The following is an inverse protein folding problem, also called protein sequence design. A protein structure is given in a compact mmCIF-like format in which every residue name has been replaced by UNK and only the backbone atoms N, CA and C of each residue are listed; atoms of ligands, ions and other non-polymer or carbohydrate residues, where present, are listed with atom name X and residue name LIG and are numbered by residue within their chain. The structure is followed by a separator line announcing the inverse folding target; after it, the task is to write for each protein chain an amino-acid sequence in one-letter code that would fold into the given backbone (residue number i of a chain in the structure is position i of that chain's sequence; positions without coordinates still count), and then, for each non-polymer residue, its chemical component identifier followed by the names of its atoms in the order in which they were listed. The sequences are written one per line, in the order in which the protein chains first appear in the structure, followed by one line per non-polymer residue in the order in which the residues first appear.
data_IF_765817833570
#
_entry.id   IF_765817833570
#
_cell.length_a   1.000
_cell.length_b   1.000
_cell.length_c   1.000
_cell.angle_alpha   90.00
_cell.angle_beta   90.00
_cell.angle_gamma   90.00
#
_symmetry.space_group_name_H-M   'P 1'
#
loop_
_entity.id
_entity.type
_entity.pdbx_description
1 polymer ?
#
# COMPACT_ATOMS: atom_id res chain seq x y z
N UNK A 1 7.20 14.45 -13.16
CA UNK A 1 6.15 14.31 -11.59
C UNK A 1 5.78 12.86 -12.08
N UNK A 2 5.65 11.77 -11.34
CA UNK A 2 4.79 10.72 -11.45
C UNK A 2 3.93 10.55 -10.62
N UNK A 3 2.82 10.16 -11.04
CA UNK A 3 1.39 10.23 -10.05
C UNK A 3 2.05 8.75 -9.50
N UNK A 4 2.47 7.60 -10.10
CA UNK A 4 2.51 6.12 -9.61
C UNK A 4 3.54 5.66 -10.02
N UNK A 5 3.83 4.29 -9.28
CA UNK A 5 5.21 3.34 -9.52
C UNK A 5 4.43 1.94 -9.88
N UNK A 6 5.28 1.27 -10.20
CA UNK A 6 5.01 -0.42 -11.02
C UNK A 6 6.47 -0.35 -10.48
N UNK A 7 6.56 -2.09 -9.62
CA UNK A 7 7.66 -2.81 -9.05
C UNK A 7 7.88 -3.76 -10.35
N UNK A 8 9.13 -4.52 -10.78
CA UNK A 8 9.60 -5.41 -11.43
C UNK A 8 10.73 -6.21 -10.39
N UNK A 9 10.36 -7.42 -10.59
CA UNK A 9 11.72 -7.83 -9.78
C UNK A 9 11.76 -9.54 -11.28
N UNK A 10 12.55 -9.61 -12.04
CA UNK A 10 13.30 -10.99 -12.46
C UNK A 10 13.69 -12.07 -11.58
N UNK A 11 13.00 -13.01 -11.69
CA UNK A 11 13.53 -14.24 -10.57
C UNK A 11 14.21 -15.27 -11.96
N UNK A 12 15.22 -15.34 -12.22
CA UNK A 12 16.45 -15.96 -12.66
C UNK A 12 15.85 -17.65 -12.99
N UNK A 13 15.36 -17.97 -12.02
CA UNK A 13 14.81 -19.27 -11.64
C UNK A 13 13.63 -19.64 -12.32
N UNK A 14 13.32 -18.72 -12.93
CA UNK A 14 11.87 -19.21 -14.03
C UNK A 14 10.78 -19.14 -13.01
N UNK A 15 10.72 -19.32 -12.02
CA UNK A 15 9.39 -19.57 -11.12
C UNK A 15 9.01 -17.88 -10.98
N UNK A 16 7.67 -17.74 -11.11
CA UNK A 16 7.47 -16.37 -10.99
C UNK A 16 6.98 -16.11 -9.77
N UNK A 17 6.71 -16.73 -8.69
CA UNK A 17 5.72 -17.16 -7.45
C UNK A 17 6.40 -15.84 -6.32
N UNK A 18 6.00 -14.91 -5.85
CA UNK A 18 6.67 -14.03 -5.03
C UNK A 18 7.34 -14.87 -3.99
N UNK A 19 8.61 -14.12 -3.76
CA UNK A 19 9.45 -14.81 -2.12
C UNK A 19 8.41 -13.68 -1.08
N UNK A 20 8.66 -14.44 0.15
CA UNK A 20 8.68 -14.21 1.19
C UNK A 20 9.05 -12.03 1.57
N UNK A 21 10.39 -12.24 0.49
CA UNK A 21 10.50 -10.42 0.29
C UNK A 21 10.15 -9.79 -0.53
N UNK A 22 9.38 -10.54 -1.82
CA UNK A 22 8.70 -9.87 -2.68
C UNK A 22 7.77 -8.61 -1.16
N UNK A 23 6.75 -9.55 -1.11
CA UNK A 23 5.79 -9.00 0.14
C UNK A 23 6.11 -8.00 1.04
N UNK A 24 7.19 -8.21 2.09
CA UNK A 24 7.57 -7.20 2.60
C UNK A 24 8.33 -5.81 1.82
N UNK A 25 8.74 -5.95 0.67
CA UNK A 25 9.36 -5.13 -0.41
C UNK A 25 7.93 -4.14 -0.80
N UNK A 26 7.38 -5.22 -1.43
CA UNK A 26 5.68 -4.67 -1.63
C UNK A 26 5.07 -3.70 -0.51
N UNK A 27 5.12 -4.30 0.41
CA UNK A 27 4.39 -3.67 1.98
C UNK A 27 5.07 -2.24 2.36
N UNK A 28 6.43 -2.13 1.93
CA UNK A 28 7.13 -1.28 2.65
C UNK A 28 7.06 0.18 1.67
N UNK A 29 7.26 -0.10 0.23
CA UNK A 29 7.06 0.60 -0.87
C UNK A 29 5.46 0.92 -0.90
N UNK A 30 3.90 0.54 -0.53
CA UNK A 30 3.06 0.91 -0.62
C UNK A 30 2.64 1.40 0.52
N UNK A 31 3.70 1.22 1.75
CA UNK A 31 3.25 2.45 2.89
C UNK A 31 4.19 3.94 2.41
N UNK A 32 5.59 3.41 1.86
CA UNK A 32 6.32 4.80 1.76
C UNK A 32 5.12 5.37 0.41
N UNK A 33 5.24 4.78 -0.36
CA UNK A 33 3.90 5.73 -1.34
C UNK A 33 2.84 5.98 -1.09
N UNK A 34 2.21 5.42 -0.18
CA UNK A 34 0.84 6.47 0.44
C UNK A 34 1.67 7.54 1.19
N UNK A 35 2.37 7.57 1.98
CA UNK A 35 3.21 8.55 2.36
C UNK A 35 3.60 10.21 1.26
N UNK A 36 3.41 9.82 0.20
CA UNK A 36 4.77 10.27 -0.94
C UNK A 36 3.22 10.86 -1.82
N UNK A 37 2.31 10.14 -1.58
CA UNK A 37 1.58 10.66 -2.90
C UNK A 37 1.84 9.98 -3.92
N UNK A 38 2.21 8.78 -3.71
CA UNK A 38 2.89 8.24 -5.07
C UNK A 38 2.64 6.64 -5.18
N UNK A 39 1.09 6.13 -5.29
CA UNK A 39 1.19 4.81 -5.19
C UNK A 39 1.66 3.87 -6.10
N UNK A 40 2.32 2.17 -5.55
CA UNK A 40 2.45 1.58 -6.37
C UNK A 40 1.03 0.36 -7.08
N UNK A 41 1.13 0.62 -8.27
CA UNK A 41 0.10 0.07 -8.83
C UNK A 41 0.32 -1.33 -8.70
N UNK A 42 1.29 -1.82 -9.28
CA UNK A 42 1.62 -3.45 -9.60
C UNK A 42 3.46 -3.73 -9.09
N UNK A 43 2.87 -4.78 -8.31
CA UNK A 43 4.41 -5.96 -8.48
C UNK A 43 4.43 -6.86 -9.24
N UNK A 44 5.28 -6.16 -10.35
CA UNK A 44 5.31 -7.90 -11.30
C UNK A 44 6.55 -8.20 -11.27
N UNK A 45 6.57 -9.68 -10.70
CA UNK A 45 7.57 -10.96 -10.93
C UNK A 45 7.34 -11.34 -12.46
N UNK A 46 8.79 -11.69 -12.60
CA UNK A 46 9.09 -12.14 -14.17
C UNK A 46 9.46 -13.57 -13.71
N UNK A 47 9.15 -14.46 -14.66
CA UNK A 47 9.93 -15.64 -14.34
C UNK A 47 11.30 -15.72 -15.67
N UNK A 48 12.13 -14.67 -15.73
CA UNK A 48 13.16 -14.98 -16.53
C UNK A 48 12.87 -15.12 -17.66
N UNK A 49 13.33 -16.32 -18.70
CA UNK A 49 13.52 -16.99 -20.04
C UNK A 49 12.07 -17.87 -20.07
N UNK A 50 11.33 -18.08 -19.01
CA UNK A 50 9.84 -18.65 -19.21
C UNK A 50 9.03 -17.81 -20.49
N UNK A 51 8.82 -16.44 -20.14
CA UNK A 51 7.94 -15.50 -20.27
C UNK A 51 7.00 -15.50 -19.55
N UNK A 52 6.50 -16.30 -18.19
CA UNK A 52 5.50 -16.19 -16.85
C UNK A 52 6.01 -15.03 -16.42
N UNK A 53 4.73 -14.52 -15.83
CA UNK A 53 5.16 -13.64 -14.66
C UNK A 53 3.88 -13.49 -13.53
N UNK A 54 4.21 -12.82 -12.52
CA UNK A 54 2.71 -13.22 -11.31
C UNK A 54 3.08 -11.79 -11.29
N UNK A 55 1.44 -11.20 -11.18
CA UNK A 55 1.12 -9.27 -10.79
C UNK A 55 0.77 -9.72 -9.76
N UNK A 56 0.62 -9.05 -8.58
CA UNK A 56 0.75 -9.16 -7.21
C UNK A 56 -1.11 -7.99 -7.26
N UNK A 57 -0.92 -7.49 -8.25
CA UNK A 57 -2.65 -7.08 -8.04
C UNK A 57 -3.12 -7.31 -8.59
N UNK A 58 -2.89 -8.30 -10.10
CA UNK A 58 -3.88 -9.11 -10.38
C UNK A 58 -4.41 -9.99 -9.68
N UNK A 59 -3.88 -10.70 -8.43
CA UNK A 59 -3.71 -12.37 -7.65
C UNK A 59 -4.38 -11.37 -6.68
N UNK A 60 -4.56 -10.16 -6.06
CA UNK A 60 -5.39 -9.07 -5.57
C UNK A 60 -4.63 -8.93 -4.44
N UNK A 61 -2.89 -8.98 -4.24
CA UNK A 61 -2.05 -9.16 -2.80
C UNK A 61 -2.42 -8.05 -2.88
N UNK A 62 -2.02 -6.91 -3.76
CA UNK A 62 -1.74 -5.82 -3.40
C UNK A 62 -2.53 -5.18 -2.36
N UNK A 63 -3.75 -5.44 -2.81
CA UNK A 63 -5.39 -5.02 -2.24
C UNK A 63 -4.99 -5.46 -0.82
N UNK A 64 -4.79 -6.76 -0.97
CA UNK A 64 -4.77 -7.26 0.98
C UNK A 64 -3.33 -6.41 1.92
N UNK A 65 -2.60 -6.34 1.15
CA UNK A 65 -1.78 -5.32 1.58
C UNK A 65 -2.21 -3.89 2.24
N UNK A 66 -2.72 -3.50 1.32
CA UNK A 66 -3.10 -2.05 1.74
C UNK A 66 -4.12 -1.99 2.61
N UNK A 67 -5.36 -3.12 2.37
CA UNK A 67 -6.11 -2.77 3.63
C UNK A 67 -5.46 -3.21 4.80
N UNK A 68 -4.14 -4.41 4.85
CA UNK A 68 -4.20 -4.28 6.10
C UNK A 68 -2.69 -3.40 6.71
N UNK A 69 -2.90 -2.31 5.56
CA UNK A 69 -1.57 -1.21 6.15
C UNK A 69 -2.45 -0.02 6.44
N UNK A 70 -3.87 0.49 6.02
CA UNK A 70 -4.81 1.28 6.25
C UNK A 70 -5.86 1.14 7.37
N UNK A 71 -6.36 -0.13 7.55
CA UNK A 71 -7.16 -0.37 8.92
C UNK A 71 -6.84 0.11 10.13
N UNK A 72 -5.52 -0.04 10.47
CA UNK A 72 -5.09 0.71 11.57
C UNK A 72 -4.99 2.05 11.77
N UNK A 73 -4.24 2.70 10.01
CA UNK A 73 -4.31 4.35 10.35
C UNK A 73 -5.37 5.08 10.50
N UNK A 74 -6.63 4.28 9.50
CA UNK A 74 -7.75 4.70 9.58
C UNK A 74 -8.34 4.99 11.26
N UNK A 75 -8.67 3.51 11.84
CA UNK A 75 -9.06 3.54 13.29
C UNK A 75 -7.69 4.54 14.19
N UNK A 76 -6.96 5.13 14.04
CA UNK A 76 -6.76 5.82 14.88
C UNK A 76 -7.13 7.22 13.91
N UNK A 77 -7.06 7.37 12.96
CA UNK A 77 -7.51 8.73 12.09
C UNK A 77 -8.69 9.14 12.89
N UNK A 78 -9.68 8.73 13.02
CA UNK A 78 -11.09 8.80 13.23
C UNK A 78 -11.41 9.43 14.18
N UNK A 79 -11.12 8.58 15.38
CA UNK A 79 -11.28 9.46 16.69
C UNK A 79 -10.86 10.52 16.79
N UNK A 80 -9.34 11.24 16.17
CA UNK A 80 -8.69 12.59 16.09
C UNK A 80 -9.76 13.02 15.62
N UNK A 81 -10.40 13.08 14.43
CA UNK A 81 -11.29 14.11 13.42
C UNK A 81 -12.63 14.31 14.74
N UNK A 82 -12.74 13.38 15.27
CA UNK A 82 -14.24 13.82 16.14
C UNK A 82 -13.79 15.18 17.48
N UNK A 83 -12.98 14.73 17.73
CA UNK A 83 -12.80 15.40 19.04
C UNK A 83 -12.40 17.11 18.76
N UNK A 84 -12.43 17.31 17.42
CA UNK A 84 -11.45 18.53 17.02
C UNK A 84 -13.35 19.51 16.96
N UNK A 85 -14.60 18.56 16.46
CA UNK A 85 -15.33 19.79 16.73
C UNK A 85 -16.74 19.85 17.53
N UNK A 86 -16.14 19.23 18.75
CA UNK A 86 -16.80 19.69 20.22
C UNK A 86 -16.47 21.02 20.86
N UNK A 87 -15.53 21.29 20.70
CA UNK A 87 -15.18 22.38 21.54
C UNK A 87 -16.15 24.00 21.44
N UNK A 88 -16.52 24.27 20.34
CA UNK A 88 -17.13 25.48 20.34
C UNK A 88 -18.40 26.10 21.13
N UNK A 89 -19.06 25.45 22.12
CA UNK A 89 -20.04 25.99 22.48
C UNK A 89 -19.73 25.84 24.43
N UNK A 90 -19.12 26.52 24.74
CA UNK A 90 -19.00 26.63 26.17
C UNK A 90 -18.38 28.15 26.54
N UNK A 91 -18.63 28.95 26.04
CA UNK A 91 -18.44 30.63 26.26
C UNK A 91 -19.88 31.16 25.88
N UNK A 92 -20.70 30.72 26.63
CA UNK A 92 -21.93 31.46 27.20
C UNK A 92 -21.49 33.00 28.00
N UNK A 93 -21.69 34.28 27.24
CA UNK A 93 -21.26 35.45 27.83
C UNK A 93 -22.09 36.07 28.65
N UNK A 94 -21.97 36.71 30.01
CA UNK A 94 -22.53 37.30 30.75
C UNK A 94 -23.27 38.61 30.20
#
# INVERSE_FOLDING_TARGET
NASYVILLHNHPSGDPQPSHHDFLVTSKLCAGGHILGIDVLDHIIVGGRTGKYHSMAKEGELENLRTKLLEPAKAVAEPLFQRVGKEKHRIRRR
#
